data_IF_183713996762
#
_entry.id   IF_183713996762
#
_cell.length_a   1.000
_cell.length_b   1.000
_cell.length_c   1.000
_cell.angle_alpha   90.00
_cell.angle_beta   90.00
_cell.angle_gamma   90.00
#
_symmetry.space_group_name_H-M   'P 1'
#
loop_
_entity.id
_entity.type
_entity.pdbx_description
1 polymer ?
#
# COMPACT_ATOMS: atom_id res chain seq x y z
N UNK A 1 -7.59 -5.54 19.43
CA UNK A 1 -8.59 -5.97 20.34
C UNK A 1 -9.91 -6.49 19.18
N UNK A 2 -10.23 -6.09 18.40
CA UNK A 2 -11.61 -6.20 17.66
C UNK A 2 -11.02 -7.48 16.82
N UNK A 3 -9.60 -7.75 16.22
CA UNK A 3 -9.58 -9.22 15.85
C UNK A 3 -9.74 -10.07 16.18
N UNK A 4 -9.06 -10.44 17.87
CA UNK A 4 -9.18 -11.46 18.79
C UNK A 4 -10.55 -11.70 19.32
N UNK A 5 -11.41 -10.31 19.40
CA UNK A 5 -12.63 -10.84 19.66
C UNK A 5 -13.90 -11.42 18.28
N UNK A 6 -13.31 -10.70 17.08
CA UNK A 6 -14.12 -11.54 16.11
C UNK A 6 -13.56 -13.31 15.85
N UNK A 7 -12.56 -13.98 16.30
CA UNK A 7 -11.87 -14.69 16.17
C UNK A 7 -12.47 -15.76 17.19
N UNK A 8 -13.14 -14.85 18.54
CA UNK A 8 -13.90 -16.09 18.98
C UNK A 8 -12.68 -16.34 20.20
N UNK A 9 -11.62 -15.41 20.55
CA UNK A 9 -10.43 -15.83 21.28
C UNK A 9 -10.20 -14.86 22.57
N UNK A 10 -11.40 -13.85 23.03
CA UNK A 10 -11.48 -12.98 23.75
C UNK A 10 -13.13 -12.92 23.62
N UNK A 11 -13.75 -13.18 25.15
CA UNK A 11 -15.11 -12.69 25.06
C UNK A 11 -15.65 -11.44 25.27
N UNK A 12 -16.94 -11.05 25.14
CA UNK A 12 -17.28 -9.76 25.16
C UNK A 12 -16.38 -8.43 26.06
N UNK A 13 -16.42 -9.33 27.47
CA UNK A 13 -15.92 -8.52 28.91
C UNK A 13 -14.56 -8.31 28.42
N UNK A 14 -13.18 -8.94 27.77
CA UNK A 14 -11.88 -8.74 27.74
C UNK A 14 -11.18 -9.99 27.98
N UNK A 15 -11.95 -11.00 28.34
CA UNK A 15 -11.23 -12.05 29.12
C UNK A 15 -10.62 -13.37 28.32
N UNK A 16 -9.46 -13.70 28.28
CA UNK A 16 -9.02 -14.86 26.79
C UNK A 16 -9.47 -15.90 27.00
N UNK A 17 -9.91 -16.56 26.06
CA UNK A 17 -9.95 -18.37 25.82
C UNK A 17 -9.16 -19.10 26.17
N UNK A 18 -8.98 -20.42 26.56
CA UNK A 18 -8.07 -21.23 26.46
C UNK A 18 -7.56 -21.58 25.16
N UNK A 19 -8.02 -20.77 23.99
CA UNK A 19 -7.41 -21.27 22.90
C UNK A 19 -6.52 -20.15 22.82
N UNK A 20 -6.43 -19.21 23.55
CA UNK A 20 -5.86 -17.67 23.03
C UNK A 20 -4.75 -18.03 24.23
N UNK A 21 -4.87 -18.80 25.26
CA UNK A 21 -3.41 -18.89 26.22
C UNK A 21 -2.35 -20.16 25.01
N UNK A 22 -3.26 -20.91 24.65
CA UNK A 22 -2.59 -22.44 24.13
C UNK A 22 -1.70 -21.68 23.26
N UNK A 23 -2.50 -20.87 22.08
CA UNK A 23 -1.75 -19.95 21.37
C UNK A 23 -0.71 -19.49 21.77
N UNK A 24 -0.68 -18.66 22.80
CA UNK A 24 0.61 -18.00 23.50
C UNK A 24 1.66 -18.59 23.85
N UNK A 25 1.74 -19.62 24.32
CA UNK A 25 2.11 -20.48 25.00
C UNK A 25 3.17 -21.55 23.93
N UNK A 26 2.39 -21.83 22.51
CA UNK A 26 2.96 -22.54 21.67
C UNK A 26 4.06 -21.62 20.99
N UNK A 27 4.65 -22.36 20.35
CA UNK A 27 5.82 -22.01 19.57
C UNK A 27 5.95 -22.78 18.41
N UNK A 28 6.42 -22.31 17.34
CA UNK A 28 7.02 -23.46 16.26
C UNK A 28 6.26 -23.56 15.34
N UNK A 29 6.24 -25.22 14.71
CA UNK A 29 5.16 -25.86 14.36
C UNK A 29 3.71 -25.89 15.05
N UNK A 30 3.86 -26.38 16.39
CA UNK A 30 2.50 -26.24 17.13
C UNK A 30 1.95 -24.78 16.92
N UNK A 31 2.61 -23.74 17.43
CA UNK A 31 1.38 -22.23 16.91
C UNK A 31 1.22 -22.17 15.34
N UNK A 32 1.67 -22.13 14.61
CA UNK A 32 1.13 -22.49 13.07
C UNK A 32 -0.10 -23.95 12.88
N UNK A 33 0.20 -25.18 13.45
CA UNK A 33 -0.76 -25.56 13.72
C UNK A 33 -1.94 -24.93 14.39
N UNK A 34 -2.11 -24.59 15.80
CA UNK A 34 -3.38 -23.75 16.18
C UNK A 34 -3.72 -22.61 15.40
N UNK A 35 -2.55 -21.84 15.18
CA UNK A 35 -3.73 -20.43 13.97
C UNK A 35 -4.01 -21.36 13.00
N UNK A 36 -3.37 -22.12 12.43
CA UNK A 36 -4.40 -22.60 10.69
C UNK A 36 -5.65 -22.97 11.19
N UNK A 37 -5.94 -24.12 12.78
CA UNK A 37 -7.22 -24.55 12.99
C UNK A 37 -8.59 -23.08 13.14
N UNK A 38 -7.29 -22.38 14.05
CA UNK A 38 -8.58 -21.28 14.59
C UNK A 38 -8.82 -20.29 13.16
N UNK A 39 -7.90 -20.55 11.79
CA UNK A 39 -8.38 -19.97 10.93
C UNK A 39 -9.85 -20.18 9.85
N UNK A 40 -9.16 -21.81 10.12
CA UNK A 40 -10.42 -23.21 9.18
C UNK A 40 -11.15 -22.91 9.59
N UNK A 41 -11.64 -22.53 11.11
CA UNK A 41 -13.00 -22.44 11.93
C UNK A 41 -14.19 -21.67 11.66
N UNK A 42 -13.13 -20.49 11.59
CA UNK A 42 -14.02 -18.65 11.50
C UNK A 42 -14.39 -18.20 10.03
N UNK A 43 -12.94 -18.99 8.95
CA UNK A 43 -12.77 -18.38 7.45
C UNK A 43 -13.62 -19.46 6.97
N UNK A 44 -14.16 -20.99 7.24
CA UNK A 44 -14.70 -22.06 6.56
C UNK A 44 -15.53 -21.71 5.40
N UNK A 45 -15.77 -20.46 5.31
CA UNK A 45 -16.30 -20.04 3.82
C UNK A 45 -15.27 -20.13 2.90
N UNK A 46 -14.29 -19.14 3.18
CA UNK A 46 -13.29 -19.09 2.40
C UNK A 46 -11.78 -20.31 2.13
N UNK A 47 -12.04 -21.08 3.05
CA UNK A 47 -11.52 -22.24 2.95
C UNK A 47 -12.39 -23.44 1.85
N UNK A 48 -13.74 -23.24 1.81
CA UNK A 48 -14.33 -24.39 0.61
C UNK A 48 -13.77 -23.84 -1.03
N UNK A 49 -13.06 -22.46 -1.37
CA UNK A 49 -12.23 -22.57 -2.70
C UNK A 49 -10.77 -23.28 -1.88
N UNK A 50 -10.56 -23.71 -3.25
CA UNK A 50 -8.74 -23.74 -3.57
C UNK A 50 -7.78 -22.88 -4.07
N UNK A 51 -7.72 -22.56 -2.20
CA UNK A 51 -6.60 -20.99 -1.88
C UNK A 51 -5.56 -21.19 -2.70
N UNK A 52 -4.88 -22.21 -2.84
CA UNK A 52 -3.43 -22.85 -3.63
C UNK A 52 -3.89 -22.28 -5.44
N UNK A 53 -5.07 -21.93 -5.89
CA UNK A 53 -5.00 -21.87 -7.14
C UNK A 53 -6.13 -20.54 -7.11
N UNK A 54 -6.75 -20.07 -6.23
CA UNK A 54 -7.96 -19.35 -6.57
C UNK A 54 -7.34 -18.09 -6.72
N UNK A 55 -7.91 -17.30 -7.89
CA UNK A 55 -7.99 -16.28 -8.33
C UNK A 55 -8.63 -14.43 -7.16
N UNK A 56 -7.69 -13.70 -7.49
CA UNK A 56 -8.24 -12.51 -6.35
C UNK A 56 -9.61 -12.18 -6.74
N UNK A 57 -10.43 -12.30 -7.72
CA UNK A 57 -11.99 -12.09 -8.06
C UNK A 57 -12.59 -13.22 -7.02
N UNK A 58 -12.58 -14.45 -6.79
CA UNK A 58 -13.12 -15.72 -6.33
C UNK A 58 -12.41 -15.16 -4.64
N UNK A 59 -11.82 -15.12 -4.86
CA UNK A 59 -11.40 -14.95 -2.77
C UNK A 59 -11.79 -13.52 -2.27
N UNK A 60 -12.08 -12.41 -3.22
CA UNK A 60 -12.82 -11.39 -2.59
C UNK A 60 -14.40 -11.54 -2.53
N UNK A 61 -15.04 -12.79 -3.55
CA UNK A 61 -16.38 -13.03 -3.57
C UNK A 61 -16.57 -13.94 -2.67
N UNK A 62 -15.87 -14.92 -2.21
CA UNK A 62 -15.30 -15.44 -0.86
C UNK A 62 -15.79 -14.51 0.75
N UNK A 63 -15.23 -13.22 0.27
CA UNK A 63 -15.07 -12.46 2.07
C UNK A 63 -16.56 -11.92 1.81
N UNK A 64 -17.56 -11.78 0.53
CA UNK A 64 -18.37 -10.97 0.67
C UNK A 64 -19.70 -11.44 1.22
N UNK A 65 -19.76 -12.88 1.54
CA UNK A 65 -20.57 -13.59 2.12
C UNK A 65 -20.22 -13.25 3.79
N UNK A 66 -19.55 -12.50 3.91
CA UNK A 66 -19.47 -11.75 5.71
C UNK A 66 -20.18 -10.40 5.65
N UNK A 67 -20.47 -10.19 5.07
CA UNK A 67 -21.51 -8.90 4.72
C UNK A 67 -21.15 -7.58 5.08
N UNK A 68 -19.88 -6.97 5.03
CA UNK A 68 -18.85 -5.84 5.41
C UNK A 68 -19.07 -4.81 4.10
N UNK A 69 -19.06 -3.55 4.48
CA UNK A 69 -18.61 -2.68 3.57
C UNK A 69 -17.21 -2.80 2.48
N UNK A 70 -17.12 -2.59 1.28
CA UNK A 70 -16.14 -2.67 0.30
C UNK A 70 -14.94 -2.21 0.93
N UNK A 71 -14.29 -0.82 1.43
CA UNK A 71 -13.24 -0.64 2.33
C UNK A 71 -12.95 -1.38 3.09
N UNK A 72 -13.89 -2.10 4.22
CA UNK A 72 -13.36 -2.79 5.54
C UNK A 72 -13.22 -4.09 5.01
N UNK A 73 -13.91 -5.43 3.81
CA UNK A 73 -13.53 -6.30 3.20
C UNK A 73 -11.90 -6.10 2.67
N UNK A 74 -11.49 -5.09 1.75
CA UNK A 74 -10.03 -5.11 1.75
C UNK A 74 -9.01 -5.37 3.26
N UNK A 75 -9.25 -4.63 4.19
CA UNK A 75 -8.61 -4.82 5.31
C UNK A 75 -9.03 -6.26 5.86
N UNK A 76 -9.94 -6.78 5.60
CA UNK A 76 -10.18 -8.14 6.32
C UNK A 76 -9.20 -9.05 5.33
N UNK A 77 -9.59 -9.46 4.01
CA UNK A 77 -8.21 -9.87 3.16
C UNK A 77 -7.18 -9.62 3.67
N UNK A 78 -6.26 -8.73 3.82
CA UNK A 78 -5.36 -8.13 4.19
C UNK A 78 -4.92 -9.21 5.36
N UNK A 79 -5.56 -8.68 6.45
CA UNK A 79 -5.45 -9.32 7.64
C UNK A 79 -5.43 -10.74 7.52
N UNK A 80 -6.20 -11.02 6.57
CA UNK A 80 -6.55 -13.20 6.78
C UNK A 80 -4.76 -13.62 5.57
N UNK A 81 -4.07 -13.05 4.83
CA UNK A 81 -3.48 -13.41 4.14
C UNK A 81 -2.62 -13.18 4.91
N UNK A 82 -2.46 -12.48 5.82
CA UNK A 82 -1.34 -12.27 6.98
C UNK A 82 -1.35 -13.01 7.65
N UNK A 83 -2.25 -13.82 8.12
CA UNK A 83 -2.60 -14.66 9.21
C UNK A 83 -2.58 -15.89 8.36
N UNK A 84 -2.58 -16.24 7.34
CA UNK A 84 -2.74 -17.57 6.62
C UNK A 84 -1.03 -17.60 6.36
N UNK A 85 -0.41 -16.46 5.62
CA UNK A 85 1.07 -16.56 6.08
C UNK A 85 2.26 -17.12 6.80
N UNK A 86 1.26 -16.57 8.33
CA UNK A 86 2.02 -16.81 9.93
C UNK A 86 1.57 -18.53 10.32
N UNK A 87 0.19 -18.78 9.84
CA UNK A 87 0.17 -20.24 9.98
C UNK A 87 0.52 -21.34 8.82
N UNK A 88 1.58 -20.40 8.14
CA UNK A 88 1.80 -21.65 7.08
C UNK A 88 0.90 -22.09 5.74
N UNK A 89 0.15 -21.17 5.84
CA UNK A 89 -1.25 -21.73 4.43
C UNK A 89 -0.48 -21.85 2.82
N UNK A 90 -0.54 -22.24 2.17
CA UNK A 90 0.08 -21.73 0.97
C UNK A 90 -1.23 -21.34 -0.06
N UNK A 91 -0.87 -20.04 -0.58
CA UNK A 91 -2.09 -19.18 -1.50
C UNK A 91 -1.59 -18.93 -2.29
N UNK A 92 -2.50 -18.73 -3.96
CA UNK A 92 -2.26 -18.52 -4.62
C UNK A 92 -1.16 -16.96 -5.06
N UNK A 93 -0.15 -16.98 -6.10
CA UNK A 93 0.33 -15.72 -6.48
C UNK A 93 -0.16 -14.79 -6.73
N UNK A 94 -1.40 -14.94 -7.11
CA UNK A 94 -2.76 -13.80 -7.68
C UNK A 94 -3.23 -13.22 -6.76
N UNK A 95 -3.48 -13.86 -5.62
CA UNK A 95 -3.87 -13.22 -4.20
C UNK A 95 -2.84 -12.47 -3.68
N UNK A 96 -1.77 -12.79 -3.81
CA UNK A 96 -0.87 -12.03 -3.33
C UNK A 96 0.28 -10.61 -4.22
N UNK A 97 -0.97 -10.64 -5.32
CA UNK A 97 0.01 -9.19 -6.48
C UNK A 97 -0.69 -8.05 -5.80
N UNK A 98 0.04 -7.10 -5.78
CA UNK A 98 -1.23 -5.43 -6.05
C UNK A 98 -1.40 -5.34 -4.47
N UNK A 99 -0.84 -6.07 -3.47
CA UNK A 99 -1.83 -5.43 -2.08
C UNK A 99 -0.32 -4.21 -1.65
N UNK A 100 -0.90 -3.39 -1.52
CA UNK A 100 0.04 -2.12 -0.36
C UNK A 100 -0.11 -2.59 1.06
N UNK A 101 1.55 -2.44 1.26
CA UNK A 101 1.64 -3.46 2.76
C UNK A 101 2.44 -4.65 2.65
N UNK A 102 2.73 -4.92 1.59
CA UNK A 102 3.80 -6.06 1.27
C UNK A 102 5.03 -5.27 1.03
N UNK A 103 5.31 -4.45 2.28
CA UNK A 103 6.78 -4.01 2.85
C UNK A 103 7.87 -5.32 2.99
N UNK A 104 8.63 -5.21 1.73
CA UNK A 104 9.96 -5.81 1.70
C UNK A 104 10.23 -6.54 3.21
N UNK A 105 10.61 -7.59 3.58
CA UNK A 105 11.28 -8.12 4.67
C UNK A 105 12.45 -6.97 5.06
N UNK A 106 12.14 -6.53 5.98
CA UNK A 106 13.11 -5.34 6.96
C UNK A 106 14.38 -6.06 7.10
N UNK A 107 15.16 -6.58 6.78
CA UNK A 107 16.13 -7.39 6.48
C UNK A 107 17.49 -6.86 5.79
N UNK A 108 18.12 -6.21 6.91
CA UNK A 108 19.64 -5.05 6.62
C UNK A 108 20.13 -5.07 7.95
N UNK A 109 20.56 -5.55 8.71
CA UNK A 109 21.86 -6.60 8.45
C UNK A 109 22.64 -5.73 8.52
N UNK A 110 23.66 -4.65 9.97
CA UNK A 110 24.73 -3.99 9.64
C UNK A 110 25.57 -4.83 8.58
N UNK A 111 26.37 -4.12 7.89
CA UNK A 111 27.72 -4.00 7.57
C UNK A 111 27.91 -2.70 6.41
N UNK A 112 28.44 -1.60 6.65
CA UNK A 112 30.11 -1.76 6.64
C UNK A 112 30.42 -2.20 5.61
N UNK A 113 30.59 -1.01 4.66
CA UNK A 113 31.98 -0.67 3.43
C UNK A 113 31.95 0.58 2.28
N UNK A 114 33.28 1.29 3.15
CA UNK A 114 33.81 1.90 2.84
C UNK A 114 33.39 3.10 1.73
N UNK A 115 33.71 4.28 1.87
CA UNK A 115 33.84 4.96 0.61
C UNK A 115 35.24 5.26 0.08
N UNK A 116 35.12 4.93 -1.18
CA UNK A 116 36.47 5.31 -1.94
C UNK A 116 36.03 6.40 -2.83
N UNK A 117 36.81 7.51 -3.01
CA UNK A 117 36.75 8.82 -3.91
C UNK A 117 37.84 8.24 -4.92
N UNK A 118 37.33 8.68 -6.14
CA UNK A 118 38.23 9.20 -7.84
C UNK A 118 37.99 8.19 -8.74
N UNK A 119 37.58 8.86 -9.88
CA UNK A 119 37.63 10.03 -10.44
C UNK A 119 37.77 9.95 -11.65
N UNK A 120 36.81 10.97 -13.13
CA UNK A 120 37.10 11.14 -14.35
C UNK A 120 36.33 10.30 -15.01
N UNK A 121 35.45 10.97 -15.74
CA UNK A 121 35.01 10.82 -17.42
C UNK A 121 35.78 10.94 -18.05
N UNK A 122 35.87 10.64 -19.44
CA UNK A 122 34.81 11.08 -20.62
C UNK A 122 33.98 10.09 -21.77
N UNK A 123 33.25 10.46 -22.27
CA UNK A 123 32.88 11.04 -23.86
C UNK A 123 32.67 9.48 -24.66
N UNK A 124 32.17 9.89 -26.12
CA UNK A 124 31.40 9.55 -27.45
C UNK A 124 30.41 8.20 -27.46
N UNK A 125 29.12 8.24 -27.49
CA UNK A 125 28.52 9.06 -28.73
C UNK A 125 27.93 7.83 -29.89
N UNK A 126 26.78 7.78 -29.98
CA UNK A 126 25.84 7.42 -31.23
C UNK A 126 25.07 5.78 -30.88
N UNK A 127 24.10 5.63 -31.41
CA UNK A 127 22.52 6.57 -32.03
C UNK A 127 21.52 5.91 -32.45
N UNK A 128 20.33 6.33 -31.42
CA UNK A 128 19.11 6.06 -32.10
C UNK A 128 18.14 4.86 -32.29
N UNK A 129 16.98 4.39 -31.36
CA UNK A 129 15.81 4.08 -31.99
C UNK A 129 14.89 4.91 -31.38
N UNK A 130 14.06 5.26 -32.02
CA UNK A 130 12.94 6.47 -31.74
C UNK A 130 11.84 5.41 -32.10
N UNK A 131 11.21 5.45 -30.87
CA UNK A 131 9.49 5.06 -30.35
C UNK A 131 8.30 4.89 -31.63
N UNK A 132 7.04 4.59 -31.55
CA UNK A 132 5.86 5.02 -32.00
C UNK A 132 5.23 5.75 -30.73
N UNK A 133 4.78 7.08 -30.98
CA UNK A 133 4.04 7.57 -30.52
C UNK A 133 2.77 7.31 -30.20
N UNK A 134 1.53 7.18 -28.94
CA UNK A 134 0.70 6.94 -28.62
C UNK A 134 -0.23 8.72 -27.88
N UNK A 135 -0.91 9.25 -28.90
CA UNK A 135 -1.63 10.90 -28.72
C UNK A 135 -2.74 10.50 -27.51
N UNK A 136 -2.24 10.61 -26.24
CA UNK A 136 -3.09 10.27 -25.43
C UNK A 136 -2.43 10.90 -24.08
N UNK A 137 -1.51 11.29 -23.73
CA UNK A 137 -0.76 11.51 -22.80
C UNK A 137 -1.42 12.66 -21.68
N UNK A 138 -2.26 12.08 -20.82
CA UNK A 138 -3.26 13.06 -19.88
C UNK A 138 -2.49 14.15 -19.22
N UNK A 139 -2.45 15.15 -18.76
CA UNK A 139 -1.80 16.27 -18.44
C UNK A 139 -1.67 15.58 -16.95
N UNK A 140 -2.36 14.98 -16.44
CA UNK A 140 -1.74 14.52 -15.05
C UNK A 140 -0.44 13.69 -14.98
N UNK A 141 0.16 13.23 -16.08
CA UNK A 141 1.16 12.44 -16.47
C UNK A 141 2.42 13.26 -16.24
N UNK A 142 2.59 14.32 -17.07
CA UNK A 142 3.27 15.84 -17.31
C UNK A 142 3.41 16.17 -15.98
N UNK A 143 2.22 16.10 -15.12
CA UNK A 143 2.32 16.96 -13.90
C UNK A 143 3.06 16.18 -12.83
N UNK A 144 2.82 14.96 -12.89
CA UNK A 144 3.69 14.01 -11.73
C UNK A 144 5.07 14.32 -12.23
N UNK A 145 5.44 13.94 -13.77
CA UNK A 145 7.01 13.78 -14.29
C UNK A 145 7.73 15.75 -13.95
N UNK A 146 6.58 16.51 -13.46
CA UNK A 146 7.23 17.77 -12.98
C UNK A 146 7.42 17.70 -11.61
N UNK A 147 6.58 17.31 -11.03
CA UNK A 147 6.66 17.32 -9.25
C UNK A 147 7.75 15.92 -8.84
N UNK A 148 7.85 14.88 -9.46
CA UNK A 148 9.01 14.28 -9.53
C UNK A 148 10.52 15.03 -9.98
N UNK A 149 10.63 16.01 -10.54
CA UNK A 149 11.44 16.51 -10.70
C UNK A 149 11.67 17.79 -9.82
N UNK A 150 10.58 18.18 -9.15
CA UNK A 150 10.73 18.96 -8.13
C UNK A 150 10.99 18.71 -7.05
N UNK A 151 10.32 17.34 -6.69
CA UNK A 151 10.54 16.12 -5.75
C UNK A 151 12.05 16.04 -5.23
N UNK A 152 12.84 15.89 -6.62
CA UNK A 152 13.95 15.29 -6.21
C UNK A 152 15.03 16.74 -5.96
N UNK A 153 14.13 17.71 -5.56
CA UNK A 153 15.41 19.09 -5.19
C UNK A 153 14.80 19.29 -3.86
N UNK A 154 13.89 19.02 -3.45
CA UNK A 154 13.77 18.82 -2.04
C UNK A 154 14.89 18.09 -1.11
N UNK A 155 15.33 18.66 -0.25
CA UNK A 155 15.83 17.52 0.82
C UNK A 155 14.52 16.61 1.24
N UNK A 156 14.97 15.11 2.09
CA UNK A 156 14.35 14.53 2.84
C UNK A 156 13.78 15.57 4.07
N UNK A 157 12.31 14.79 4.69
CA UNK A 157 12.01 15.44 5.81
C UNK A 157 12.77 15.07 7.12
N UNK A 158 13.31 15.88 7.84
CA UNK A 158 14.35 15.72 8.81
C UNK A 158 13.49 15.94 10.19
N UNK A 159 13.04 15.29 11.12
CA UNK A 159 12.60 15.87 12.44
C UNK A 159 13.57 16.48 13.44
N UNK A 160 14.75 16.14 13.00
CA UNK A 160 15.80 16.83 13.85
C UNK A 160 16.11 18.36 13.09
N UNK A 161 15.20 18.70 12.37
CA UNK A 161 15.32 20.44 12.15
C UNK A 161 14.97 21.00 13.11
N UNK A 162 15.33 22.74 13.14
CA UNK A 162 14.83 23.39 13.91
C UNK A 162 12.98 23.37 13.37
N UNK A 163 12.59 23.75 14.73
CA UNK A 163 10.67 23.84 14.60
C UNK A 163 10.17 24.51 13.25
N UNK A 164 11.20 25.69 13.51
CA UNK A 164 11.08 27.34 12.08
C UNK A 164 11.35 26.42 10.94
N UNK A 165 12.11 25.51 10.79
CA UNK A 165 12.68 24.89 9.77
C UNK A 165 11.70 24.02 8.85
N UNK A 166 11.23 22.74 10.01
CA UNK A 166 10.25 21.99 9.35
C UNK A 166 8.94 22.65 9.06
N UNK A 167 8.51 24.08 9.73
CA UNK A 167 7.39 24.78 9.76
C UNK A 167 7.26 25.43 8.12
N UNK A 168 8.57 25.97 7.65
CA UNK A 168 8.98 26.96 6.03
C UNK A 168 8.87 25.77 4.94
N UNK A 169 9.39 24.49 5.47
CA UNK A 169 9.29 23.09 4.19
C UNK A 169 8.15 22.54 4.36
N UNK A 170 7.06 22.13 5.63
CA UNK A 170 5.67 22.06 5.38
C UNK A 170 5.19 23.22 4.68
N UNK A 171 5.13 24.12 4.27
CA UNK A 171 4.08 25.38 4.04
C UNK A 171 4.45 25.34 2.58
N UNK A 172 5.94 25.03 2.16
CA UNK A 172 6.57 24.87 0.87
C UNK A 172 5.91 23.85 0.15
N UNK A 173 6.04 22.78 0.81
CA UNK A 173 5.51 21.41 0.41
C UNK A 173 3.84 21.50 -0.09
N UNK A 174 3.28 22.28 0.80
CA UNK A 174 1.82 22.57 1.20
C UNK A 174 1.08 23.39 -0.47
N UNK A 175 2.09 24.32 -0.51
CA UNK A 175 1.91 25.33 -1.76
C UNK A 175 2.41 24.20 -3.27
N UNK A 176 3.03 23.63 -3.08
CA UNK A 176 3.23 22.33 -4.31
C UNK A 176 2.12 21.99 -4.35
N UNK A 177 1.19 21.25 -3.29
CA UNK A 177 0.13 20.30 -3.32
C UNK A 177 -0.97 21.22 -4.20
N UNK A 178 -0.68 22.62 -3.61
CA UNK A 178 -1.76 23.50 -3.84
C UNK A 178 -1.68 24.16 -5.36
N UNK A 179 -0.23 24.21 -6.09
CA UNK A 179 0.04 24.68 -7.42
C UNK A 179 -0.07 23.51 -8.53
N UNK A 180 -0.18 22.32 -7.95
CA UNK A 180 -0.61 20.94 -9.18
C UNK A 180 -2.04 20.65 -9.12
N UNK A 181 -2.86 20.78 -7.95
CA UNK A 181 -4.35 21.10 -7.72
C UNK A 181 -5.25 22.45 -8.15
N UNK A 182 -5.15 23.48 -8.84
CA UNK A 182 -5.43 24.63 -9.04
C UNK A 182 -5.79 24.73 -10.43
N UNK A 183 -4.90 24.04 -11.25
CA UNK A 183 -4.83 24.12 -12.82
C UNK A 183 -6.04 23.41 -13.34
N UNK A 184 -7.02 22.73 -12.90
CA UNK A 184 -7.94 21.98 -13.64
C UNK A 184 -8.97 22.91 -13.70
N UNK A 185 -9.07 24.04 -13.29
CA UNK A 185 -11.03 24.51 -12.91
C UNK A 185 -10.87 25.66 -13.54
N UNK A 186 -9.57 26.38 -14.43
CA UNK A 186 -9.19 28.14 -14.89
C UNK A 186 -9.49 28.09 -15.99
N UNK A 187 -10.21 27.20 -16.85
CA UNK A 187 -9.81 27.09 -18.40
C UNK A 187 -11.54 26.44 -19.32
N UNK A 188 -12.44 27.19 -18.05
CA UNK A 188 -13.74 27.15 -18.90
C UNK A 188 -14.71 28.34 -18.37
N UNK A 189 -14.03 29.52 -18.09
CA UNK A 189 -14.75 30.35 -17.70
C UNK A 189 -14.64 31.61 -18.65
N UNK A 190 -14.92 31.45 -20.15
CA UNK A 190 -15.29 32.78 -21.23
C UNK A 190 -16.42 32.24 -21.68
N UNK A 191 -17.59 32.81 -21.64
CA UNK A 191 -18.56 33.20 -22.30
C UNK A 191 -19.89 33.37 -21.50
N UNK A 192 -20.02 34.66 -20.92
CA UNK A 192 -21.00 35.30 -20.55
C UNK A 192 -20.39 36.39 -20.52
N UNK A 193 -21.18 37.07 -21.19
CA UNK A 193 -22.38 38.05 -21.40
C UNK A 193 -22.18 39.18 -22.33
N UNK A 194 -22.70 39.72 -23.38
CA UNK A 194 -23.29 40.93 -24.24
C UNK A 194 -24.90 40.69 -24.75
N UNK A 195 -25.75 41.32 -23.88
CA UNK A 195 -27.11 41.32 -24.99
C UNK A 195 -27.48 42.29 -25.72
N UNK A 196 -28.11 42.24 -26.20
CA UNK A 196 -29.23 43.24 -26.75
C UNK A 196 -29.42 43.38 -28.48
N UNK A 197 -30.71 43.06 -28.95
CA UNK A 197 -31.89 43.93 -28.58
C UNK A 197 -33.04 43.99 -29.50
N UNK A 198 -34.17 43.41 -29.65
CA UNK A 198 -35.28 43.09 -29.89
C UNK A 198 -36.87 43.76 -29.36
#
# INVERSE_FOLDING_TARGET
>A
MTALKVLALVDSEGHPSHELEDLVHAEGDDRRALLRRILERFYAPVFELDLARASKGQFHEAFRSFGTKEGVLTKCEAFFIRAAQAAGIKLSKRILVGRHGASKSRTTAAQSRQRTVAALTPAVEKTVAQTPVDPGVPASTLKLELADRILAKYPDFDPAWDPAVQAKWLDGMTRLYEGLSVTSTDRDGTSDEVSEGA
#
